data_IF_896755836997
#
_entry.id   IF_896755836997
#
_cell.length_a   1.000
_cell.length_b   1.000
_cell.length_c   1.000
_cell.angle_alpha   90.00
_cell.angle_beta   90.00
_cell.angle_gamma   90.00
#
_symmetry.space_group_name_H-M   'P 1'
#
loop_
_entity.id
_entity.type
_entity.pdbx_description
1 polymer ?
#
# COMPACT_ATOMS: atom_id res chain seq x y z
N UNK A 1 -14.87 20.51 18.89
CA UNK A 1 -16.14 19.63 18.64
C UNK A 1 -15.35 19.27 16.85
N UNK A 2 -15.51 20.06 16.21
CA UNK A 2 -16.33 19.73 14.74
C UNK A 2 -14.11 19.39 14.27
N UNK A 3 -13.63 20.17 14.48
CA UNK A 3 -12.00 20.22 14.35
C UNK A 3 -11.26 18.98 15.32
N UNK A 4 -11.83 18.50 16.29
CA UNK A 4 -11.12 17.34 16.80
C UNK A 4 -11.31 16.02 16.19
N UNK A 5 -12.50 16.02 15.65
CA UNK A 5 -13.17 14.96 14.61
C UNK A 5 -12.83 14.76 13.18
N UNK A 6 -12.36 15.84 12.99
CA UNK A 6 -11.35 15.95 11.55
C UNK A 6 -10.14 15.24 11.95
N UNK A 7 -9.44 15.86 13.09
CA UNK A 7 -8.28 15.22 13.57
C UNK A 7 -7.91 14.08 13.81
N UNK A 8 -8.93 13.01 14.26
CA UNK A 8 -8.94 12.01 14.47
C UNK A 8 -9.25 11.04 13.42
N UNK A 9 -9.78 11.56 12.32
CA UNK A 9 -10.26 10.74 11.07
C UNK A 9 -8.80 10.91 10.17
N UNK A 10 -7.99 12.00 10.61
CA UNK A 10 -6.62 11.97 9.45
C UNK A 10 -5.98 11.64 9.93
N UNK A 11 -5.96 11.30 11.52
CA UNK A 11 -4.81 10.22 11.97
C UNK A 11 -4.96 8.87 11.84
N UNK A 12 -6.38 8.48 12.34
CA UNK A 12 -6.36 6.92 11.42
C UNK A 12 -6.64 6.63 10.00
N UNK A 13 -6.73 7.68 9.21
CA UNK A 13 -6.01 7.19 7.72
C UNK A 13 -4.42 7.30 7.49
N UNK A 14 -3.64 8.00 8.44
CA UNK A 14 -2.31 7.55 8.32
C UNK A 14 -1.67 6.56 8.95
N UNK A 15 -3.28 6.34 9.99
CA UNK A 15 -2.01 4.90 10.34
C UNK A 15 -2.70 3.97 9.85
N UNK A 16 -3.42 3.59 8.99
CA UNK A 16 -4.00 2.76 8.37
C UNK A 16 -2.93 2.37 6.80
N UNK A 17 -2.41 3.47 5.99
CA UNK A 17 -1.66 3.34 5.15
C UNK A 17 -0.58 2.94 5.40
N UNK A 18 0.19 3.28 6.73
CA UNK A 18 1.50 3.00 7.23
C UNK A 18 1.44 1.70 7.38
N UNK A 19 0.42 0.70 8.06
CA UNK A 19 0.13 -0.53 8.01
C UNK A 19 0.45 -1.52 6.81
N UNK A 20 -0.40 -0.59 5.62
CA UNK A 20 -0.07 -1.57 4.45
C UNK A 20 0.80 -1.22 4.19
N UNK A 21 1.54 0.02 4.21
CA UNK A 21 3.08 -0.24 3.51
C UNK A 21 4.06 -1.08 4.15
N UNK A 22 3.85 -0.62 5.61
CA UNK A 22 4.46 -1.47 6.31
C UNK A 22 4.61 -3.21 5.66
N UNK A 23 3.51 -4.01 5.62
CA UNK A 23 3.42 -5.03 5.17
C UNK A 23 4.27 -5.29 3.56
N UNK A 24 3.72 -4.25 2.77
CA UNK A 24 3.76 -4.55 1.27
C UNK A 24 5.81 -4.80 1.86
N UNK A 25 6.38 -3.70 2.31
CA UNK A 25 7.97 -3.21 2.83
C UNK A 25 8.50 -4.87 3.27
N UNK A 26 7.99 -5.56 3.86
CA UNK A 26 8.51 -6.70 4.41
C UNK A 26 8.24 -7.95 3.09
N UNK A 27 7.07 -8.01 3.04
CA UNK A 27 6.79 -8.45 1.16
C UNK A 27 7.96 -8.83 0.47
N UNK A 28 8.47 -7.34 0.28
CA UNK A 28 9.61 -7.11 -0.85
C UNK A 28 10.91 -7.58 -0.22
N UNK A 29 11.26 -7.15 0.97
CA UNK A 29 12.37 -7.96 2.09
C UNK A 29 12.60 -9.64 1.68
N UNK A 30 11.22 -10.49 1.32
CA UNK A 30 11.25 -11.74 1.23
C UNK A 30 10.98 -12.69 0.03
N UNK A 31 9.98 -12.22 -0.47
CA UNK A 31 9.05 -12.44 -1.89
C UNK A 31 9.84 -11.94 -3.05
N UNK A 32 11.35 -12.40 -3.44
CA UNK A 32 11.58 -11.64 -4.67
C UNK A 32 11.13 -12.02 -5.60
N UNK A 33 10.85 -11.41 -6.40
CA UNK A 33 10.19 -11.45 -8.41
C UNK A 33 11.54 -11.65 -9.50
N UNK A 34 12.91 -11.81 -8.75
CA UNK A 34 13.87 -11.94 -9.99
C UNK A 34 14.28 -13.44 -9.64
N UNK A 35 14.56 -13.63 -10.34
CA UNK A 35 15.29 -15.52 -10.62
C UNK A 35 14.18 -16.68 -9.82
N UNK A 36 13.20 -16.19 -9.96
CA UNK A 36 12.57 -17.24 -9.62
C UNK A 36 11.47 -18.15 -10.74
N UNK A 37 11.24 -19.40 -9.73
CA UNK A 37 9.94 -19.96 -11.44
C UNK A 37 8.83 -19.32 -11.91
N UNK A 38 9.01 -19.63 -13.19
CA UNK A 38 7.65 -18.49 -14.07
C UNK A 38 6.28 -18.27 -13.31
N UNK A 39 6.09 -19.67 -12.87
CA UNK A 39 4.83 -19.38 -12.08
C UNK A 39 4.61 -18.90 -10.85
N UNK A 40 5.33 -18.98 -10.04
CA UNK A 40 5.82 -18.26 -8.86
C UNK A 40 5.71 -16.65 -8.98
N UNK A 41 6.96 -16.06 -9.80
CA UNK A 41 6.94 -14.61 -10.06
C UNK A 41 6.18 -13.83 -10.89
N UNK A 42 4.84 -14.61 -11.75
CA UNK A 42 3.58 -14.40 -12.11
C UNK A 42 2.98 -13.97 -10.62
N UNK A 43 2.71 -14.96 -10.13
CA UNK A 43 2.27 -14.60 -8.77
C UNK A 43 1.95 -14.03 -8.13
N UNK A 44 3.55 -13.17 -7.62
CA UNK A 44 4.49 -11.96 -7.17
C UNK A 44 4.40 -11.12 -7.55
N UNK A 45 4.17 -10.90 -8.89
CA UNK A 45 4.10 -9.95 -9.45
C UNK A 45 2.59 -9.06 -9.18
N UNK A 46 1.77 -10.29 -9.21
CA UNK A 46 -0.11 -9.97 -9.02
C UNK A 46 -0.55 -9.35 -8.13
N UNK A 47 0.19 -10.23 -6.93
CA UNK A 47 0.17 -9.69 -5.62
C UNK A 47 0.36 -8.03 -5.82
N UNK A 48 2.28 -8.23 -5.86
CA UNK A 48 2.37 -6.62 -5.56
C UNK A 48 1.93 -5.76 -6.71
N UNK A 49 1.09 -5.92 -7.74
CA UNK A 49 0.22 -5.32 -8.68
C UNK A 49 -0.94 -4.81 -7.72
N UNK A 50 -1.78 -6.06 -7.29
CA UNK A 50 -3.25 -5.77 -6.57
C UNK A 50 -2.88 -4.64 -5.59
N UNK A 51 -1.59 -4.92 -4.43
CA UNK A 51 -0.99 -3.59 -3.58
C UNK A 51 -0.87 -2.16 -3.75
N UNK A 52 -0.09 -2.18 -5.16
CA UNK A 52 -0.19 -0.59 -5.51
C UNK A 52 -1.27 -0.33 -5.85
N UNK A 53 -2.48 -1.39 -6.51
CA UNK A 53 -3.51 -0.63 -6.88
C UNK A 53 -4.88 -0.46 -5.81
N UNK A 54 -4.74 -1.03 -4.99
CA UNK A 54 -5.62 -0.55 -3.41
C UNK A 54 -5.21 0.19 -2.61
N UNK A 55 -3.55 0.65 -2.69
CA UNK A 55 -2.78 1.69 -1.92
C UNK A 55 -3.70 2.98 -2.89
N UNK A 56 -2.59 3.08 -4.29
CA UNK A 56 -3.64 3.93 -4.93
C UNK A 56 -4.96 4.66 -4.78
N UNK A 57 -5.96 3.73 -4.52
CA UNK A 57 -7.52 3.60 -5.14
C UNK A 57 -7.94 4.86 -3.18
N UNK A 58 -7.04 3.75 -2.44
CA UNK A 58 -7.25 4.30 -0.99
C UNK A 58 -6.64 5.12 -0.57
N UNK A 59 -5.70 5.91 -1.42
CA UNK A 59 -5.08 7.28 -1.44
C UNK A 59 -5.66 8.38 -2.20
N UNK A 60 -6.41 7.99 -3.03
CA UNK A 60 -7.06 8.78 -3.71
C UNK A 60 -8.70 9.16 -2.98
N UNK A 61 -9.08 7.98 -2.71
CA UNK A 61 -10.03 8.35 -1.55
C UNK A 61 -10.32 9.09 -0.19
N UNK A 62 -8.57 9.02 0.32
CA UNK A 62 -8.45 10.29 1.27
C UNK A 62 -7.92 11.65 0.52
N UNK A 63 -7.99 11.67 -1.01
CA UNK A 63 -7.71 13.19 -1.00
C UNK A 63 -6.25 13.27 -1.21
N UNK A 64 -5.46 12.10 -1.21
CA UNK A 64 -3.67 11.69 -1.04
C UNK A 64 -3.46 11.88 -2.44
N UNK A 65 -2.64 13.09 -3.05
CA UNK A 65 -2.22 12.47 -4.30
C UNK A 65 -1.18 11.17 -4.32
N UNK A 66 -1.08 9.87 -4.73
CA UNK A 66 -0.12 9.10 -4.54
C UNK A 66 1.04 9.41 -5.96
N UNK A 67 2.13 9.09 -4.96
CA UNK A 67 3.26 9.44 -5.78
C UNK A 67 3.65 8.57 -6.79
N UNK A 68 4.22 8.83 -7.88
CA UNK A 68 4.36 7.56 -8.96
C UNK A 68 5.33 6.95 -9.46
N UNK A 69 6.57 6.74 -8.17
CA UNK A 69 7.62 6.52 -7.80
C UNK A 69 7.38 5.85 -6.20
N UNK A 70 7.04 4.32 -6.29
CA UNK A 70 7.11 3.52 -4.82
C UNK A 70 8.35 2.35 -5.25
#
# INVERSE_FOLDING_TARGET
MITEVVAFGEEKKKRKEEQLRKCINRALATLYVKDEELELAKARLLLYHMCRLSLKEGLELLGIEALTRI
#
